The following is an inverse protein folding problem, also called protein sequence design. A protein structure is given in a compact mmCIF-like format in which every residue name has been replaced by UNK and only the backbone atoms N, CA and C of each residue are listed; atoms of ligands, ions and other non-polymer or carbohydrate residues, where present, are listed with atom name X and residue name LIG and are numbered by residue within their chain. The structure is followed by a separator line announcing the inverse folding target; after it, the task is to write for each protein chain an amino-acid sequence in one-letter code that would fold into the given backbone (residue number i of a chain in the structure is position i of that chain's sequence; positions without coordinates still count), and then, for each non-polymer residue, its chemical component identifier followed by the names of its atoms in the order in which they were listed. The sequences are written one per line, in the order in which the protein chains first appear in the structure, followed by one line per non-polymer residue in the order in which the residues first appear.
data_IF_220837421402
#
_entry.id   IF_220837421402
#
_cell.length_a   1.000
_cell.length_b   1.000
_cell.length_c   1.000
_cell.angle_alpha   90.00
_cell.angle_beta   90.00
_cell.angle_gamma   90.00
#
_symmetry.space_group_name_H-M   'P 1'
#
loop_
_entity.id
_entity.type
_entity.pdbx_description
1 polymer ?
#
# COMPACT_ATOMS: atom_id res chain seq x y z
N UNK A 1 35.72 -7.88 -18.97
CA UNK A 1 36.45 -7.48 -17.78
C UNK A 1 35.44 -5.97 -17.77
N UNK A 2 35.46 -5.35 -18.99
CA UNK A 2 35.10 -3.80 -19.45
C UNK A 2 33.53 -3.79 -19.47
N UNK A 3 32.81 -4.61 -20.39
CA UNK A 3 31.42 -4.80 -20.57
C UNK A 3 30.58 -4.87 -19.81
N UNK A 4 31.04 -5.66 -18.32
CA UNK A 4 30.24 -5.83 -16.86
C UNK A 4 29.78 -4.94 -15.85
N UNK A 5 31.04 -3.45 -16.47
CA UNK A 5 31.15 -2.63 -15.23
C UNK A 5 29.63 -2.11 -15.71
N UNK A 6 29.41 -1.65 -16.98
CA UNK A 6 28.77 -0.44 -18.08
C UNK A 6 27.28 -1.04 -17.64
N UNK A 7 26.74 -2.55 -17.84
CA UNK A 7 25.45 -2.58 -17.34
C UNK A 7 25.36 -2.42 -15.66
N UNK A 8 26.02 -2.70 -15.26
CA UNK A 8 26.22 -2.32 -13.77
C UNK A 8 25.65 -1.13 -13.03
N UNK A 9 25.71 0.15 -13.75
CA UNK A 9 25.59 1.36 -14.00
C UNK A 9 24.99 1.87 -14.51
N UNK A 10 24.31 1.37 -15.97
CA UNK A 10 22.73 2.09 -16.89
C UNK A 10 21.99 1.57 -15.51
N UNK A 11 21.85 0.27 -14.83
CA UNK A 11 20.50 -0.22 -14.18
C UNK A 11 20.68 0.84 -12.70
N UNK A 12 21.86 1.28 -12.25
CA UNK A 12 21.76 2.18 -11.10
C UNK A 12 20.78 3.72 -11.79
N UNK A 13 21.41 3.75 -12.75
CA UNK A 13 21.37 5.58 -13.50
C UNK A 13 19.78 5.70 -13.68
N UNK A 14 18.86 4.25 -14.04
CA UNK A 14 17.50 3.72 -14.80
C UNK A 14 16.97 3.99 -12.77
N UNK A 15 17.22 3.42 -12.06
CA UNK A 15 16.61 3.30 -10.54
C UNK A 15 16.97 4.44 -10.14
N UNK A 16 17.60 4.73 -9.98
CA UNK A 16 18.50 6.54 -9.30
C UNK A 16 17.29 7.89 -9.81
N UNK A 17 16.54 7.60 -11.51
CA UNK A 17 15.80 8.83 -12.00
C UNK A 17 14.44 8.49 -11.84
N UNK A 18 13.85 7.22 -11.47
CA UNK A 18 12.77 6.79 -11.40
C UNK A 18 11.71 6.46 -10.40
N UNK A 19 13.12 6.81 -8.67
CA UNK A 19 12.57 6.62 -7.69
C UNK A 19 11.95 5.61 -7.62
N UNK A 20 12.47 4.00 -8.36
CA UNK A 20 11.55 2.91 -8.04
C UNK A 20 12.62 1.82 -7.47
N UNK A 21 12.21 1.15 -6.61
CA UNK A 21 12.92 0.31 -5.78
C UNK A 21 12.37 -1.06 -6.78
N UNK A 22 13.24 -1.56 -7.48
CA UNK A 22 13.02 -3.25 -8.28
C UNK A 22 14.09 -3.53 -8.96
N UNK A 23 13.81 -4.69 -9.89
CA UNK A 23 14.88 -5.10 -10.63
C UNK A 23 14.58 -4.70 -12.01
N UNK A 24 15.29 -3.66 -12.63
CA UNK A 24 15.67 -3.62 -14.24
C UNK A 24 16.22 -4.31 -15.18
N UNK A 25 15.33 -5.14 -15.75
CA UNK A 25 15.67 -6.17 -17.10
C UNK A 25 16.27 -5.55 -18.06
N UNK A 26 16.85 -5.19 -19.07
CA UNK A 26 17.64 -4.97 -20.35
C UNK A 26 17.54 -6.21 -21.48
N UNK A 27 16.69 -5.81 -22.09
CA UNK A 27 16.59 -6.78 -23.39
C UNK A 27 17.89 -5.68 -24.77
N UNK A 28 18.75 -6.97 -24.89
CA UNK A 28 19.93 -6.47 -25.66
C UNK A 28 19.40 -5.77 -26.74
N UNK A 29 18.99 -5.03 -27.32
CA UNK A 29 19.05 -3.82 -28.83
C UNK A 29 20.70 -3.94 -28.84
N UNK A 30 20.87 -4.16 -30.31
CA UNK A 30 22.52 -3.65 -31.17
C UNK A 30 23.04 -2.75 -30.82
N UNK A 31 24.78 -2.66 -30.68
CA UNK A 31 25.26 -1.36 -30.02
C UNK A 31 25.85 -1.00 -31.24
N UNK A 32 26.08 0.16 -31.32
CA UNK A 32 26.82 0.90 -32.52
C UNK A 32 28.15 1.67 -32.08
N UNK A 33 28.24 1.22 -30.73
CA UNK A 33 29.48 2.10 -30.35
C UNK A 33 29.59 3.28 -29.84
N UNK A 34 28.44 3.84 -29.84
CA UNK A 34 28.05 5.09 -29.42
C UNK A 34 27.27 5.08 -28.10
N UNK A 35 26.28 4.54 -28.67
CA UNK A 35 24.96 4.30 -28.28
C UNK A 35 24.43 2.74 -27.66
N UNK A 36 23.43 2.57 -26.90
CA UNK A 36 23.06 1.78 -26.00
C UNK A 36 21.31 1.84 -26.36
N UNK A 37 20.21 1.61 -27.44
CA UNK A 37 19.17 1.36 -27.32
C UNK A 37 18.86 0.87 -26.88
N UNK A 38 17.82 0.52 -25.53
CA UNK A 38 17.16 -0.14 -24.69
C UNK A 38 15.50 -0.59 -25.59
N UNK A 39 14.97 -1.44 -26.02
CA UNK A 39 13.92 -2.25 -26.02
C UNK A 39 13.10 -3.29 -25.04
N UNK A 40 12.69 -2.26 -24.46
CA UNK A 40 11.48 -3.62 -23.85
C UNK A 40 11.77 -3.10 -22.45
N UNK A 41 11.61 -2.17 -21.36
CA UNK A 41 12.11 -1.95 -20.22
C UNK A 41 11.01 -3.12 -19.25
N UNK A 42 11.14 -4.01 -18.42
CA UNK A 42 10.17 -4.98 -17.87
C UNK A 42 10.41 -4.49 -16.76
N UNK A 43 9.98 -3.54 -15.80
CA UNK A 43 10.07 -3.92 -14.53
C UNK A 43 9.67 -4.63 -12.92
N UNK A 44 10.59 -5.13 -12.97
CA UNK A 44 9.85 -5.95 -11.92
C UNK A 44 10.10 -5.67 -10.55
N UNK A 45 8.66 -5.35 -9.65
CA UNK A 45 8.96 -4.87 -8.29
C UNK A 45 9.41 -6.26 -7.60
N UNK A 46 10.51 -5.80 -7.12
CA UNK A 46 11.27 -6.66 -5.97
C UNK A 46 10.10 -7.86 -5.40
N UNK A 47 10.04 -8.70 -5.48
CA UNK A 47 8.84 -9.88 -4.74
C UNK A 47 9.97 -9.83 -3.00
N UNK A 48 9.66 -8.64 -2.28
CA UNK A 48 10.35 -8.37 -1.44
C UNK A 48 10.79 -6.99 -0.66
N UNK A 49 10.35 -6.14 -1.06
CA UNK A 49 9.96 -4.80 -0.26
C UNK A 49 8.98 -5.07 0.15
N UNK A 50 8.44 -5.18 1.33
CA UNK A 50 7.03 -4.93 2.33
C UNK A 50 7.59 -3.57 2.78
N UNK A 51 7.74 -2.47 2.26
CA UNK A 51 7.53 -1.07 2.53
C UNK A 51 6.25 -0.69 3.34
N UNK A 52 6.33 -1.03 4.48
CA UNK A 52 5.41 -0.89 5.59
C UNK A 52 5.36 0.77 5.27
N UNK A 53 4.13 1.28 5.84
CA UNK A 53 3.87 2.86 5.56
C UNK A 53 2.54 2.73 6.97
N UNK A 54 2.98 3.88 7.49
CA UNK A 54 1.91 4.81 8.41
C UNK A 54 0.77 5.42 7.49
N UNK A 55 -0.47 4.85 7.75
CA UNK A 55 -1.33 5.49 6.82
C UNK A 55 -1.82 6.31 7.44
N UNK A 56 -1.86 7.82 6.99
CA UNK A 56 -1.89 9.12 8.23
C UNK A 56 -3.65 9.80 7.38
N UNK A 57 -4.50 9.59 7.94
CA UNK A 57 -5.43 10.44 7.76
C UNK A 57 -5.62 11.97 7.65
N UNK A 58 -6.25 12.88 6.83
CA UNK A 58 -5.90 14.53 6.90
C UNK A 58 -5.80 15.26 8.40
N UNK A 59 -6.77 14.17 9.21
CA UNK A 59 -6.58 15.04 10.64
C UNK A 59 -5.33 14.70 11.51
N UNK A 60 -4.55 13.71 10.41
CA UNK A 60 -2.56 13.97 11.34
C UNK A 60 -2.42 12.73 12.51
N UNK A 61 -3.72 11.70 12.56
CA UNK A 61 -4.52 10.30 13.05
C UNK A 61 -3.24 9.37 11.64
N UNK A 62 -3.38 8.20 12.39
CA UNK A 62 -2.37 7.10 11.52
C UNK A 62 -3.44 6.06 11.88
N UNK A 63 -3.79 5.09 10.72
CA UNK A 63 -4.53 3.78 10.83
C UNK A 63 -4.05 3.04 11.93
N UNK A 64 -4.72 2.37 13.10
CA UNK A 64 -3.76 1.78 14.13
C UNK A 64 -4.56 0.34 14.64
N UNK A 65 -3.58 -0.91 14.69
CA UNK A 65 -4.97 -1.80 15.26
C UNK A 65 -4.56 -1.94 16.70
N UNK A 66 -5.66 -2.08 16.85
CA UNK A 66 -6.20 -1.59 18.47
C UNK A 66 -5.48 -2.25 19.45
N UNK A 67 -4.17 -1.46 20.24
CA UNK A 67 -4.38 -2.40 21.44
C UNK A 67 -5.22 -3.27 22.58
N UNK A 68 -6.33 -2.39 22.91
CA UNK A 68 -7.15 -2.61 23.94
C UNK A 68 -8.92 -2.99 23.17
N UNK A 69 -8.89 -2.62 21.77
CA UNK A 69 -9.94 -3.81 21.17
C UNK A 69 -9.73 -4.46 20.22
N UNK A 70 -10.03 -5.82 20.35
CA UNK A 70 -9.61 -7.24 20.09
C UNK A 70 -9.90 -7.20 18.85
N UNK A 71 -8.77 -7.37 17.53
CA UNK A 71 -8.95 -7.11 16.34
C UNK A 71 -9.18 -5.86 15.90
N UNK A 72 -9.43 -4.60 16.82
CA UNK A 72 -10.48 -3.35 15.80
C UNK A 72 -8.69 -2.37 15.33
N UNK A 73 -9.78 -2.26 14.37
CA UNK A 73 -8.96 -0.94 13.55
C UNK A 73 -9.21 0.39 13.61
N UNK A 74 -8.41 1.39 14.14
CA UNK A 74 -9.29 2.36 15.11
C UNK A 74 -7.78 3.91 14.33
N UNK A 75 -8.49 5.14 14.18
CA UNK A 75 -7.60 6.15 14.09
C UNK A 75 -6.78 6.58 14.97
N UNK A 76 -5.55 6.59 15.44
CA UNK A 76 -4.80 6.99 16.64
C UNK A 76 -3.71 7.94 16.14
N UNK A 77 -3.29 8.48 17.67
CA UNK A 77 -2.25 9.41 17.44
C UNK A 77 -0.99 8.41 16.60
N UNK A 78 -0.01 8.98 15.74
CA UNK A 78 0.79 8.56 14.92
C UNK A 78 2.21 8.68 16.13
N UNK A 79 2.84 7.12 16.10
CA UNK A 79 3.60 7.05 16.77
C UNK A 79 4.66 6.03 16.25
N UNK A 80 4.01 5.35 15.48
CA UNK A 80 5.16 4.39 14.59
C UNK A 80 5.76 3.11 15.60
N UNK A 81 4.89 2.48 15.89
CA UNK A 81 4.58 0.82 16.48
C UNK A 81 4.28 0.12 15.68
N UNK A 82 4.56 -1.18 15.76
CA UNK A 82 3.95 -2.48 14.52
C UNK A 82 2.93 -2.63 14.57
N UNK A 83 1.93 -2.22 15.71
CA UNK A 83 0.40 -2.11 15.32
C UNK A 83 0.04 -0.90 14.06
N UNK A 84 1.25 0.31 13.95
CA UNK A 84 0.41 1.23 12.79
C UNK A 84 1.24 1.24 11.41
N UNK A 85 2.11 -0.11 11.04
CA UNK A 85 2.86 -0.25 10.03
C UNK A 85 2.00 -1.23 9.14
N UNK A 86 1.32 -0.61 8.47
CA UNK A 86 0.36 -1.52 7.48
C UNK A 86 1.46 -1.68 6.11
N UNK A 87 1.61 -3.25 5.51
CA UNK A 87 1.81 -3.33 3.63
C UNK A 87 0.79 -3.71 2.95
N UNK A 88 1.16 -3.17 1.85
CA UNK A 88 0.53 -3.78 0.65
C UNK A 88 0.98 -4.91 0.22
N UNK A 89 -0.24 -5.56 -0.19
CA UNK A 89 0.08 -6.92 -0.64
C UNK A 89 -0.40 -7.51 -1.93
N UNK A 90 -0.17 -7.07 -2.81
CA UNK A 90 -1.35 -6.89 -4.04
C UNK A 90 -2.33 -6.10 -3.53
N UNK A 91 -3.67 -6.72 -3.74
CA UNK A 91 -5.12 -6.41 -3.24
C UNK A 91 -5.26 -6.22 -1.74
N UNK A 92 -4.21 -6.59 -1.21
CA UNK A 92 -4.03 -7.03 0.58
C UNK A 92 -3.37 -5.64 1.36
N UNK A 93 -3.73 -5.35 2.22
CA UNK A 93 -3.76 -4.15 3.10
C UNK A 93 -3.10 -4.91 4.65
N UNK A 94 -2.16 -4.98 5.00
CA UNK A 94 -1.66 -5.91 5.74
C UNK A 94 -1.37 -5.46 7.11
N UNK A 95 -1.28 -6.10 8.24
CA UNK A 95 -0.82 -5.89 9.73
C UNK A 95 -0.47 -6.64 10.66
N UNK A 96 0.63 -6.92 10.88
CA UNK A 96 0.98 -7.79 12.18
C UNK A 96 0.66 -9.29 11.53
N UNK A 97 0.75 -9.82 10.04
CA UNK A 97 0.76 -10.90 9.46
C UNK A 97 -0.68 -11.11 9.32
N UNK A 98 -1.60 -10.05 9.90
CA UNK A 98 -3.30 -10.34 9.72
C UNK A 98 -3.23 -8.88 8.56
N UNK A 99 -4.52 -9.18 7.76
CA UNK A 99 -5.33 -8.51 6.42
C UNK A 99 -6.72 -7.52 7.11
N UNK A 100 -6.13 -6.42 6.76
CA UNK A 100 -7.45 -5.72 6.48
C UNK A 100 -8.96 -6.11 6.04
N UNK A 101 -9.93 -6.18 6.88
CA UNK A 101 -10.98 -6.63 6.94
C UNK A 101 -12.20 -6.28 7.42
N UNK A 102 -13.36 -6.18 5.98
CA UNK A 102 -14.32 -5.56 6.62
C UNK A 102 -16.02 -6.87 7.03
N UNK A 103 -15.91 -6.66 8.24
CA UNK A 103 -15.85 -7.92 9.06
C UNK A 103 -17.05 -8.45 8.70
N UNK A 104 -17.09 -9.78 8.55
CA UNK A 104 -18.24 -10.64 7.77
C UNK A 104 -18.97 -10.28 6.66
N UNK A 105 -18.45 -9.81 5.79
CA UNK A 105 -18.18 -9.44 4.62
C UNK A 105 -19.34 -8.51 4.41
N UNK A 106 -19.73 -7.60 5.94
CA UNK A 106 -20.85 -6.84 5.58
C UNK A 106 -20.81 -5.38 4.56
N UNK A 107 -22.08 -5.10 3.77
CA UNK A 107 -22.04 -4.66 2.75
C UNK A 107 -22.41 -3.65 2.59
N UNK A 108 -22.94 -3.29 3.84
CA UNK A 108 -23.37 -2.50 4.75
C UNK A 108 -23.26 -0.84 5.20
N UNK A 109 -23.39 0.35 4.44
CA UNK A 109 -22.55 1.41 5.03
C UNK A 109 -22.19 1.09 6.52
N UNK A 110 -21.23 1.70 6.96
CA UNK A 110 -20.63 1.52 8.30
C UNK A 110 -19.64 0.23 8.47
N UNK A 111 -20.02 -0.87 7.64
CA UNK A 111 -19.60 -2.23 7.67
C UNK A 111 -18.18 -2.25 8.24
N UNK A 112 -17.63 -2.57 9.54
CA UNK A 112 -16.59 -2.17 10.38
C UNK A 112 -15.29 -3.13 9.56
N UNK A 113 -14.14 -2.09 10.08
CA UNK A 113 -13.04 -2.46 9.65
C UNK A 113 -12.00 -3.48 11.14
N UNK A 114 -11.57 -4.55 10.63
CA UNK A 114 -11.06 -5.24 11.81
C UNK A 114 -10.08 -5.99 11.33
N UNK A 115 -8.77 -6.51 11.85
CA UNK A 115 -7.86 -6.84 11.25
C UNK A 115 -7.69 -8.41 11.38
N UNK A 116 -8.17 -9.79 10.37
CA UNK A 116 -8.41 -10.77 10.19
C UNK A 116 -7.22 -11.60 9.57
N UNK A 117 -8.17 -13.00 9.94
CA UNK A 117 -6.84 -14.11 9.14
C UNK A 117 -7.17 -14.01 7.64
N UNK A 118 -5.60 -13.64 6.93
CA UNK A 118 -5.49 -13.43 5.48
C UNK A 118 -6.06 -14.48 4.46
N UNK A 119 -7.23 -14.97 3.88
CA UNK A 119 -8.12 -15.64 3.34
C UNK A 119 -8.48 -15.53 1.74
N UNK A 120 -8.06 -13.50 1.29
CA UNK A 120 -8.10 -13.55 0.22
C UNK A 120 -8.98 -13.20 -0.53
N UNK A 121 -10.77 -13.19 0.10
CA UNK A 121 -11.50 -12.95 -0.19
C UNK A 121 -11.85 -11.48 -0.74
N UNK A 122 -12.55 -10.78 -1.38
CA UNK A 122 -13.49 -9.58 -1.65
C UNK A 122 -13.42 -8.30 -0.28
N UNK A 123 -13.93 -9.17 0.97
CA UNK A 123 -13.69 -8.36 1.96
C UNK A 123 -12.30 -8.05 2.31
N UNK A 124 -11.35 -8.44 2.22
CA UNK A 124 -10.31 -8.23 2.04
C UNK A 124 -8.99 -7.47 1.06
N UNK A 125 -10.15 -7.05 0.16
CA UNK A 125 -9.46 -6.70 -0.62
C UNK A 125 -9.60 -5.12 -1.06
N UNK A 126 -8.70 -4.58 -1.90
CA UNK A 126 -8.75 -2.95 -1.69
C UNK A 126 -7.85 -2.12 -2.46
N UNK A 127 -8.24 -0.90 -3.04
CA UNK A 127 -7.55 -0.55 -4.08
C UNK A 127 -7.67 0.62 -3.93
N UNK A 128 -6.49 1.66 -4.41
CA UNK A 128 -6.47 3.27 -4.35
C UNK A 128 -7.65 3.92 -5.66
N UNK A 129 -7.96 4.92 -4.99
CA UNK A 129 -8.46 6.35 -6.06
C UNK A 129 -8.20 7.48 -5.51
N UNK A 130 -6.59 7.87 -6.16
CA UNK A 130 -6.56 9.22 -5.26
C UNK A 130 -6.01 8.98 -3.83
N UNK A 131 -6.14 9.81 -2.99
CA UNK A 131 -5.62 9.49 -1.59
C UNK A 131 -7.14 8.43 -0.60
N UNK A 132 -8.38 7.87 -1.82
CA UNK A 132 -9.10 7.07 -0.66
C UNK A 132 -8.45 5.69 -1.08
N UNK A 133 -8.94 4.73 -0.02
CA UNK A 133 -8.52 3.54 0.42
C UNK A 133 -10.24 2.49 -0.21
N UNK A 134 -10.46 2.09 -1.21
CA UNK A 134 -11.58 1.61 -1.37
C UNK A 134 -11.93 0.02 -1.26
N UNK A 135 -12.86 -0.55 -0.78
CA UNK A 135 -13.49 -1.83 -0.53
C UNK A 135 -13.79 -2.56 -1.88
N UNK A 136 -13.14 -3.56 -2.51
CA UNK A 136 -13.83 -4.57 -3.64
C UNK A 136 -15.13 -4.87 -3.13
N UNK A 137 -15.40 -5.38 -2.40
CA UNK A 137 -16.67 -5.44 -1.50
C UNK A 137 -18.10 -5.13 -1.90
N UNK A 138 -17.82 -3.57 -2.13
CA UNK A 138 -18.84 -2.92 -2.30
C UNK A 138 -18.27 -1.60 -2.70
N UNK A 139 -17.32 -1.08 -3.16
CA UNK A 139 -16.78 0.15 -3.49
C UNK A 139 -16.62 1.02 -2.86
N UNK A 140 -16.55 0.58 -1.08
CA UNK A 140 -17.24 1.67 -0.18
C UNK A 140 -15.55 2.61 -0.19
N UNK A 141 -15.22 3.67 0.83
CA UNK A 141 -14.61 4.26 0.86
C UNK A 141 -13.78 4.07 2.72
N UNK A 142 -12.40 3.50 2.74
CA UNK A 142 -12.23 3.46 3.82
C UNK A 142 -12.27 4.59 4.17
N UNK A 143 -12.81 4.69 6.10
CA UNK A 143 -13.45 5.56 6.27
C UNK A 143 -13.25 5.97 7.93
N UNK A 144 -12.12 7.36 8.58
CA UNK A 144 -11.72 7.15 9.99
C UNK A 144 -12.34 8.23 10.57
N UNK A 145 -13.63 8.34 10.13
CA UNK A 145 -14.42 10.00 10.97
C UNK A 145 -15.82 10.01 11.33
N UNK A 146 -16.20 8.74 10.65
CA UNK A 146 -17.59 8.89 10.82
C UNK A 146 -18.60 7.74 11.80
N UNK A 147 -17.14 7.11 12.73
CA UNK A 147 -18.03 6.50 14.07
C UNK A 147 -16.90 6.56 15.20
N UNK A 148 -16.43 8.08 15.32
CA UNK A 148 -15.41 8.60 16.60
C UNK A 148 -14.13 7.85 15.73
N UNK A 149 -13.70 7.02 16.94
CA UNK A 149 -11.95 6.70 16.48
C UNK A 149 -12.09 5.00 15.63
N UNK A 150 -13.49 4.61 15.37
CA UNK A 150 -13.04 3.60 14.90
C UNK A 150 -13.25 3.66 13.31
N UNK A 151 -12.66 3.01 12.62
CA UNK A 151 -12.35 2.72 10.76
C UNK A 151 -13.90 2.00 10.66
N UNK A 152 -14.25 2.65 9.66
CA UNK A 152 -15.24 1.28 8.84
C UNK A 152 -15.61 1.97 7.55
N UNK A 153 -16.41 1.15 6.54
CA UNK A 153 -16.58 1.51 5.05
C UNK A 153 -17.82 1.97 5.19
N UNK A 154 -17.72 3.49 4.16
CA UNK A 154 -18.74 4.25 3.90
C UNK A 154 -19.37 4.49 2.82
N UNK A 155 -20.09 5.12 1.96
CA UNK A 155 -20.11 6.05 0.50
C UNK A 155 -19.02 6.72 0.74
N UNK A 156 -18.49 6.77 -0.43
CA UNK A 156 -17.01 8.06 -0.74
C UNK A 156 -18.17 9.37 -0.63
N UNK A 157 -17.65 10.43 0.22
CA UNK A 157 -17.83 11.49 -0.08
C UNK A 157 -17.16 12.85 0.26
N UNK A 158 -15.26 12.42 -0.17
CA UNK A 158 -14.57 13.22 0.13
C UNK A 158 -14.29 14.08 0.94
N UNK A 159 -14.58 13.41 2.32
CA UNK A 159 -14.49 13.60 3.92
C UNK A 159 -12.92 13.59 3.80
N UNK A 160 -12.47 14.45 4.96
CA UNK A 160 -11.03 14.57 5.68
C UNK A 160 -10.94 12.83 6.13
N UNK A 161 -12.02 12.44 7.05
CA UNK A 161 -11.94 11.04 7.27
C UNK A 161 -11.89 9.79 6.03
N UNK A 162 -11.56 10.35 5.33
CA UNK A 162 -11.73 8.91 3.74
C UNK A 162 -10.30 9.36 3.20
N UNK A 163 -9.29 10.43 3.42
CA UNK A 163 -8.21 10.72 2.43
C UNK A 163 -7.28 9.87 3.76
N UNK A 164 -6.39 9.11 2.62
CA UNK A 164 -5.10 8.35 3.79
C UNK A 164 -3.79 8.48 2.62
N UNK A 165 -2.94 9.25 3.30
CA UNK A 165 -1.51 9.59 2.89
C UNK A 165 -0.54 8.72 3.51
N UNK A 166 0.49 7.76 2.46
CA UNK A 166 1.39 6.90 2.99
C UNK A 166 2.36 7.36 3.60
N UNK A 167 3.09 7.45 4.64
CA UNK A 167 4.48 7.74 5.09
C UNK A 167 5.22 6.54 5.06
N UNK A 168 6.37 6.30 4.20
CA UNK A 168 7.06 5.64 3.59
C UNK A 168 8.17 6.00 4.35
N UNK A 169 8.25 5.99 5.78
CA UNK A 169 9.76 6.27 6.65
C UNK A 169 10.26 4.80 7.31
N UNK A 170 9.92 3.75 6.60
CA UNK A 170 10.44 2.68 7.96
C UNK A 170 10.30 1.39 6.49
#
# INVERSE_FOLDING_TARGET
MLEILNKQAIVAALLALSGLSGCVYLGEGGSDGERVTVQNIHIHPEPGLRREALLRTSDGLCLDKSGSEYRGIIAYPCHGKSNQRFSFYGDSIRIEGLCLDVAGENRQSGGKVIAYACHGKENQQWYRVGNTIRSRLNGGCLDAGKSGNRVGVYRCDGSRGQQFYSDARY
#
